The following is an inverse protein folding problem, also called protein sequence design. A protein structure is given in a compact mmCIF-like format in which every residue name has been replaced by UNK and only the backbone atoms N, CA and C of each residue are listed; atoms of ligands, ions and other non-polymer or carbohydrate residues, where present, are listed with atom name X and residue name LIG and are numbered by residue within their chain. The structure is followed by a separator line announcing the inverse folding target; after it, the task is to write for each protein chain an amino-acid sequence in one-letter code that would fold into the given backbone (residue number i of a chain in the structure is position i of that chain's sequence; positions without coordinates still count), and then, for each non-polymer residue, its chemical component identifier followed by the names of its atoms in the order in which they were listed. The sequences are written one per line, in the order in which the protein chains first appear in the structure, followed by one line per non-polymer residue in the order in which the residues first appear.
data_IF_830749685390
#
_entry.id   IF_830749685390
#
_cell.length_a   1.000
_cell.length_b   1.000
_cell.length_c   1.000
_cell.angle_alpha   90.00
_cell.angle_beta   90.00
_cell.angle_gamma   90.00
#
_symmetry.space_group_name_H-M   'P 1'
#
loop_
_entity.id
_entity.type
_entity.pdbx_description
1 polymer ?
#
# COMPACT_ATOMS: atom_id res chain seq x y z
N UNK A 1 1.57 4.00 -12.50
CA UNK A 1 0.02 4.03 -12.65
C UNK A 1 -0.88 3.36 -13.56
N UNK A 2 -0.54 3.61 -14.71
CA UNK A 2 -1.49 3.54 -16.31
C UNK A 2 -1.72 1.79 -16.52
N UNK A 3 -0.78 1.02 -15.69
CA UNK A 3 -0.55 -0.08 -16.38
C UNK A 3 -1.29 -0.96 -14.81
N UNK A 4 -1.55 -0.58 -14.05
CA UNK A 4 -2.10 -0.99 -12.22
C UNK A 4 -3.38 -1.77 -12.94
N UNK A 5 -4.92 -1.14 -13.45
CA UNK A 5 -6.14 -1.61 -13.97
C UNK A 5 -5.61 -3.19 -14.61
N UNK A 6 -5.23 -3.35 -15.31
CA UNK A 6 -4.84 -4.11 -16.35
C UNK A 6 -4.43 -5.80 -15.40
N UNK A 7 -3.09 -4.77 -14.38
CA UNK A 7 -2.68 -5.81 -13.61
C UNK A 7 -2.71 -6.51 -12.91
N UNK A 8 -4.20 -5.40 -12.27
CA UNK A 8 -5.48 -6.26 -11.43
C UNK A 8 -6.02 -7.01 -11.70
N UNK A 9 -6.74 -6.35 -12.58
CA UNK A 9 -7.93 -7.33 -13.26
C UNK A 9 -6.69 -8.93 -13.91
N UNK A 10 -5.86 -9.14 -14.92
CA UNK A 10 -5.27 -10.05 -14.85
C UNK A 10 -5.01 -11.03 -13.57
N UNK A 11 -4.62 -10.61 -12.57
CA UNK A 11 -4.34 -11.10 -11.36
C UNK A 11 -5.52 -11.98 -10.66
N UNK A 12 -6.87 -11.01 -10.33
CA UNK A 12 -7.87 -11.15 -9.56
C UNK A 12 -8.85 -11.35 -10.46
N UNK A 13 -8.65 -11.85 -11.91
CA UNK A 13 -10.18 -12.36 -12.93
C UNK A 13 -10.66 -13.96 -12.45
N UNK A 14 -10.10 -14.43 -11.69
CA UNK A 14 -10.90 -15.72 -10.88
C UNK A 14 -11.73 -15.18 -9.80
N UNK A 15 -11.83 -14.19 -8.97
CA UNK A 15 -12.61 -14.24 -7.70
C UNK A 15 -13.85 -13.01 -8.63
N UNK A 16 -15.17 -13.10 -9.17
CA UNK A 16 -16.19 -12.73 -9.99
C UNK A 16 -16.49 -11.35 -8.76
N UNK A 17 -16.59 -11.22 -7.50
CA UNK A 17 -16.84 -10.16 -6.42
C UNK A 17 -15.49 -9.19 -6.79
N UNK A 18 -14.90 -8.99 -7.40
CA UNK A 18 -14.02 -8.03 -7.61
C UNK A 18 -13.93 -7.56 -9.46
N UNK A 19 -14.68 -8.35 -9.72
CA UNK A 19 -14.85 -7.77 -11.79
C UNK A 19 -15.77 -6.83 -11.51
N UNK A 20 -15.19 -5.72 -12.56
CA UNK A 20 -16.11 -4.59 -13.08
C UNK A 20 -14.89 -3.29 -13.73
N UNK A 21 -15.76 -2.46 -13.79
CA UNK A 21 -14.51 -0.78 -14.05
C UNK A 21 -13.88 -0.55 -13.27
N UNK A 22 -12.73 -0.78 -13.61
CA UNK A 22 -11.69 0.61 -12.79
C UNK A 22 -11.75 1.39 -13.43
N UNK A 23 -11.36 2.68 -12.55
CA UNK A 23 -10.57 4.04 -12.68
C UNK A 23 -9.31 3.87 -12.79
N UNK A 24 -8.24 4.53 -13.87
CA UNK A 24 -6.74 4.17 -13.85
C UNK A 24 -6.49 4.84 -12.34
N UNK A 25 -6.08 4.89 -11.28
CA UNK A 25 -5.25 5.51 -10.22
C UNK A 25 -4.53 7.12 -10.37
N UNK A 26 -5.02 7.80 -9.81
CA UNK A 26 -4.34 9.38 -10.30
C UNK A 26 -3.29 9.42 -9.41
N UNK A 27 -2.14 10.16 -9.86
CA UNK A 27 -1.49 10.86 -9.30
C UNK A 27 -1.54 12.22 -8.26
N UNK A 28 -1.45 11.97 -7.15
CA UNK A 28 -2.07 13.39 -6.57
C UNK A 28 -1.26 14.49 -6.55
N UNK A 29 -1.61 15.54 -7.36
CA UNK A 29 -0.88 16.98 -7.38
C UNK A 29 -0.08 17.44 -5.94
N UNK A 30 -1.12 17.27 -5.10
CA UNK A 30 -0.84 17.41 -3.62
C UNK A 30 -0.47 16.68 -2.74
N UNK A 31 0.60 15.62 -2.83
CA UNK A 31 1.44 14.68 -2.69
C UNK A 31 2.22 14.86 -1.37
N UNK A 32 2.96 16.13 -1.40
CA UNK A 32 3.51 16.71 -0.16
C UNK A 32 2.76 17.25 0.83
N UNK A 33 1.43 17.34 0.54
CA UNK A 33 0.51 17.20 1.52
C UNK A 33 -0.10 15.94 2.24
N UNK A 34 -0.24 15.15 1.37
CA UNK A 34 -0.15 13.73 1.57
C UNK A 34 0.70 13.01 2.22
N UNK A 35 1.97 13.47 2.14
CA UNK A 35 2.84 13.10 2.90
C UNK A 35 2.89 13.24 4.51
N UNK A 36 2.64 14.61 4.56
CA UNK A 36 3.00 14.99 5.96
C UNK A 36 2.02 14.88 6.79
N UNK A 37 0.91 14.66 6.23
CA UNK A 37 -0.49 14.00 6.61
C UNK A 37 -0.09 12.32 6.95
N UNK A 38 0.94 11.61 6.38
CA UNK A 38 1.40 10.37 6.66
C UNK A 38 0.38 9.19 5.69
N UNK A 39 0.06 9.85 4.64
CA UNK A 39 -0.79 8.96 3.46
C UNK A 39 -0.12 8.61 2.11
N UNK A 40 -0.37 7.39 1.86
CA UNK A 40 0.26 6.77 0.82
C UNK A 40 -0.46 7.07 -0.21
N UNK A 41 -1.96 6.65 -0.37
CA UNK A 41 -3.17 6.86 -0.87
C UNK A 41 -4.24 6.83 -0.72
N UNK A 42 -5.26 7.25 -1.01
CA UNK A 42 -6.84 7.29 -0.77
C UNK A 42 -7.63 7.03 -1.75
N UNK A 43 -8.16 6.16 -1.18
CA UNK A 43 -9.67 6.51 -2.32
C UNK A 43 -11.00 7.27 -1.88
N UNK A 44 -11.35 7.88 -3.20
CA UNK A 44 -12.36 8.84 -2.75
C UNK A 44 -13.50 8.24 -3.41
N UNK A 45 -14.74 7.82 -2.46
CA UNK A 45 -15.88 6.66 -3.07
C UNK A 45 -17.27 7.52 -3.57
N UNK A 46 -17.07 9.26 -3.19
CA UNK A 46 -18.06 9.74 -4.15
C UNK A 46 -17.85 9.98 -5.74
N UNK A 47 -16.19 9.63 -6.11
CA UNK A 47 -16.22 10.04 -7.46
C UNK A 47 -15.34 8.23 -8.02
N UNK A 48 -15.24 7.30 -7.44
CA UNK A 48 -15.28 6.37 -6.89
C UNK A 48 -13.11 6.62 -7.66
N UNK A 49 -12.42 7.48 -7.25
CA UNK A 49 -11.15 8.00 -7.82
C UNK A 49 -10.19 7.14 -6.77
N UNK A 50 -8.99 6.45 -7.07
CA UNK A 50 -8.26 6.00 -6.41
C UNK A 50 -6.86 6.96 -6.75
N UNK A 51 -6.29 7.90 -5.51
CA UNK A 51 -5.76 8.77 -5.28
C UNK A 51 -3.95 8.37 -4.88
N UNK A 52 -3.48 8.76 -5.54
CA UNK A 52 -1.61 8.17 -4.65
C UNK A 52 -0.38 9.22 -4.54
N UNK A 53 -0.19 9.11 -3.78
CA UNK A 53 1.08 9.96 -3.10
C UNK A 53 2.02 9.62 -4.00
N UNK A 54 2.66 10.53 -5.05
CA UNK A 54 3.45 10.41 -6.09
C UNK A 54 5.06 10.60 -5.41
N UNK A 55 5.27 11.33 -4.17
CA UNK A 55 6.16 11.63 -3.17
C UNK A 55 6.35 10.76 -2.29
N UNK A 56 5.70 9.37 -2.33
CA UNK A 56 6.55 8.22 -1.45
C UNK A 56 7.17 7.27 -2.29
N UNK A 57 7.67 6.75 -1.55
CA UNK A 57 8.97 5.88 -2.16
C UNK A 57 8.52 4.88 -3.39
N UNK A 58 9.04 5.56 -4.40
CA UNK A 58 8.51 4.92 -5.89
C UNK A 58 8.15 3.01 -5.59
N UNK A 59 9.17 2.42 -5.07
CA UNK A 59 9.13 1.30 -4.57
C UNK A 59 7.68 0.66 -4.27
N UNK A 60 7.14 1.23 -3.38
CA UNK A 60 5.73 1.24 -3.03
C UNK A 60 4.78 1.08 -3.61
N UNK A 61 4.98 2.73 -4.60
CA UNK A 61 4.10 2.94 -5.55
C UNK A 61 3.01 1.76 -6.26
N UNK A 62 3.64 1.04 -6.50
CA UNK A 62 2.41 -0.04 -7.53
C UNK A 62 1.59 -0.92 -6.43
N UNK A 63 1.71 -0.87 -5.02
CA UNK A 63 1.44 -2.08 -4.50
C UNK A 63 0.15 -1.00 -3.70
N UNK A 64 0.70 0.33 -3.33
CA UNK A 64 -0.37 1.15 -3.19
C UNK A 64 -1.40 1.38 -3.96
N UNK A 65 -0.87 1.44 -5.64
CA UNK A 65 -2.14 1.71 -6.85
C UNK A 65 -3.05 0.28 -6.30
N UNK A 66 -2.34 -0.95 -6.34
CA UNK A 66 -3.18 -2.02 -6.08
C UNK A 66 -4.61 -1.95 -4.69
N UNK A 67 -3.77 -1.58 -3.54
CA UNK A 67 -4.59 -1.02 -2.46
C UNK A 67 -5.79 -0.27 -2.66
N UNK A 68 -5.65 0.97 -3.41
CA UNK A 68 -6.37 1.68 -3.58
C UNK A 68 -7.57 1.53 -4.52
N UNK A 69 -7.06 0.33 -5.68
CA UNK A 69 -8.06 -0.38 -6.73
C UNK A 69 -8.77 -1.07 -5.65
N UNK A 70 -8.28 -1.72 -4.84
CA UNK A 70 -9.30 -2.95 -4.06
C UNK A 70 -10.21 -2.35 -2.86
N UNK A 71 -10.03 -0.99 -2.97
CA UNK A 71 -10.89 -0.13 -2.32
C UNK A 71 -12.12 -0.30 -3.43
N UNK A 72 -11.78 0.81 -4.64
CA UNK A 72 -12.52 0.80 -5.65
C UNK A 72 -13.38 -0.81 -6.00
N UNK A 73 -13.00 -1.83 -5.87
CA UNK A 73 -13.99 -2.75 -5.97
C UNK A 73 -14.75 -3.05 -4.87
N UNK A 74 -14.62 -2.73 -3.71
CA UNK A 74 -15.12 -2.57 -2.50
C UNK A 74 -14.84 -2.86 -1.25
N UNK A 75 -14.00 -3.44 -1.63
CA UNK A 75 -13.16 -3.81 -0.55
C UNK A 75 -13.45 -2.72 0.87
N UNK A 76 -13.70 -2.86 1.48
CA UNK A 76 -13.24 -1.56 2.82
C UNK A 76 -12.53 -1.84 4.00
N UNK A 77 -12.24 -2.97 4.27
CA UNK A 77 -11.60 -3.47 5.35
C UNK A 77 -10.27 -3.20 4.68
N UNK A 78 -9.17 -2.39 5.78
CA UNK A 78 -8.24 -2.23 5.13
C UNK A 78 -7.12 -3.57 5.12
N UNK A 79 -7.40 -4.26 6.11
CA UNK A 79 -6.07 -5.76 6.05
C UNK A 79 -6.45 -6.70 5.08
N UNK A 80 -8.10 -6.62 4.85
CA UNK A 80 -8.53 -7.14 3.03
C UNK A 80 -7.91 -6.65 2.24
N UNK A 81 -8.12 -4.75 1.56
CA UNK A 81 -7.22 -4.09 0.72
C UNK A 81 -5.59 -4.22 0.71
N UNK A 82 -5.23 -4.71 1.56
CA UNK A 82 -3.51 -4.74 1.76
C UNK A 82 -3.60 -6.43 1.46
N UNK A 83 -4.08 -7.51 1.91
CA UNK A 83 -4.02 -8.77 1.61
C UNK A 83 -4.61 -8.77 -0.18
N UNK A 84 -5.29 -8.44 -1.09
CA UNK A 84 -5.71 -8.00 -2.44
C UNK A 84 -4.70 -7.53 -3.28
N UNK A 85 -4.57 -6.11 -2.37
CA UNK A 85 -3.45 -5.81 -3.26
C UNK A 85 -1.96 -6.57 -3.24
N UNK A 86 -1.49 -7.42 -1.96
CA UNK A 86 -0.17 -8.25 -2.40
C UNK A 86 -0.78 -8.84 -3.35
N UNK A 87 -1.87 -9.83 -2.85
CA UNK A 87 -2.22 -10.88 -4.17
C UNK A 87 -1.91 -10.48 -5.44
N UNK A 88 -2.77 -9.46 -5.85
CA UNK A 88 -2.43 -8.42 -7.25
C UNK A 88 -1.35 -8.24 -7.94
N UNK A 89 -0.11 -7.79 -7.13
CA UNK A 89 1.02 -7.53 -7.09
C UNK A 89 1.49 -8.56 -7.18
N UNK A 90 1.40 -9.95 -6.68
CA UNK A 90 2.33 -11.23 -7.10
C UNK A 90 1.88 -11.88 -8.38
N UNK A 91 0.93 -11.93 -8.34
CA UNK A 91 0.04 -12.46 -9.50
C UNK A 91 -0.09 -11.69 -11.11
N UNK A 92 0.03 -10.40 -11.14
CA UNK A 92 0.55 -9.67 -12.51
C UNK A 92 1.23 -9.80 -13.27
N UNK A 93 2.36 -10.41 -13.06
CA UNK A 93 3.20 -10.96 -14.31
C UNK A 93 4.13 -9.74 -14.42
N UNK A 94 4.30 -8.89 -13.81
CA UNK A 94 4.75 -7.67 -13.83
C UNK A 94 5.88 -7.58 -12.92
N UNK A 95 7.03 -7.19 -13.24
CA UNK A 95 8.58 -7.34 -12.38
C UNK A 95 7.96 -6.28 -10.63
N UNK A 96 7.48 -4.84 -12.03
CA UNK A 96 7.89 -3.49 -10.43
C UNK A 96 6.51 -4.47 -9.54
N UNK A 97 5.54 -4.41 -10.29
CA UNK A 97 4.02 -5.17 -8.91
C UNK A 97 4.80 -6.01 -8.06
N UNK A 98 5.14 -7.35 -8.56
CA UNK A 98 5.48 -8.09 -7.84
C UNK A 98 6.34 -8.22 -7.23
N UNK A 99 7.40 -6.88 -7.05
CA UNK A 99 8.86 -6.57 -6.21
C UNK A 99 8.03 -5.63 -4.79
N UNK A 100 7.29 -4.43 -5.86
CA UNK A 100 6.45 -3.81 -4.75
C UNK A 100 5.65 -4.48 -3.81
N UNK A 101 5.21 -5.23 -4.42
CA UNK A 101 3.97 -6.38 -3.43
C UNK A 101 4.78 -7.60 -2.44
N UNK A 102 6.20 -7.73 -2.79
CA UNK A 102 6.54 -8.43 -1.49
C UNK A 102 7.27 -7.85 -0.63
N UNK A 103 7.91 -6.40 -1.16
CA UNK A 103 8.25 -5.14 -0.13
C UNK A 103 7.39 -5.31 0.63
N UNK A 104 6.13 -4.22 0.45
CA UNK A 104 4.91 -4.51 1.36
C UNK A 104 4.89 -5.71 2.43
N UNK A 105 4.49 -6.78 1.30
CA UNK A 105 4.02 -7.89 2.72
C UNK A 105 5.20 -8.07 3.68
N UNK A 106 6.36 -7.82 2.95
CA UNK A 106 7.58 -8.03 4.34
C UNK A 106 7.13 -6.87 5.20
N UNK A 107 7.10 -5.38 5.05
CA UNK A 107 6.91 -4.58 6.26
C UNK A 107 5.96 -5.08 6.97
N UNK A 108 4.75 -5.65 6.65
CA UNK A 108 3.37 -5.90 7.07
C UNK A 108 3.81 -6.88 7.98
N UNK A 109 3.81 -8.32 7.67
CA UNK A 109 4.39 -9.85 7.92
C UNK A 109 5.79 -9.66 9.06
N UNK A 110 6.77 -8.99 8.47
CA UNK A 110 8.33 -8.65 9.25
C UNK A 110 7.39 -7.98 10.61
N UNK A 111 6.62 -6.86 11.12
CA UNK A 111 6.28 -6.30 12.15
C UNK A 111 5.42 -7.34 12.86
N UNK A 112 5.19 -7.97 12.12
CA UNK A 112 3.99 -9.34 13.07
C UNK A 112 5.37 -10.69 13.54
N UNK A 113 5.74 -10.29 12.55
CA UNK A 113 7.04 -11.70 13.04
C UNK A 113 8.39 -11.42 14.05
N UNK A 114 8.49 -9.55 13.92
CA UNK A 114 9.34 -9.24 14.84
C UNK A 114 9.09 -9.66 16.42
N UNK A 115 7.36 -8.77 16.75
CA UNK A 115 6.38 -8.74 18.17
C UNK A 115 6.51 -10.49 18.27
N UNK A 116 6.23 -11.63 17.35
CA UNK A 116 6.16 -12.65 17.88
C UNK A 116 7.21 -13.37 17.93
N UNK A 117 8.71 -13.36 17.50
CA UNK A 117 10.45 -13.80 17.34
C UNK A 117 10.37 -12.90 16.61
N UNK A 118 11.67 -12.15 17.27
CA UNK A 118 12.94 -11.16 17.22
C UNK A 118 13.91 -12.01 16.33
N UNK A 119 13.96 -13.04 17.15
CA UNK A 119 15.26 -13.77 16.42
C UNK A 119 14.70 -14.49 14.83
N UNK A 120 13.81 -15.20 14.87
CA UNK A 120 13.22 -15.20 13.65
C UNK A 120 12.91 -14.28 12.34
N UNK A 121 12.59 -12.88 12.92
CA UNK A 121 12.21 -11.45 11.63
C UNK A 121 13.95 -11.33 11.63
N UNK A 122 15.13 -11.40 12.56
CA UNK A 122 16.57 -11.64 12.11
C UNK A 122 16.89 -12.36 11.53
N UNK A 123 16.49 -14.09 11.10
CA UNK A 123 17.10 -15.22 10.36
C UNK A 123 16.53 -14.39 8.83
N UNK A 124 15.13 -13.52 8.76
CA UNK A 124 14.33 -13.47 7.33
C UNK A 124 14.66 -12.54 7.13
N UNK A 125 15.16 -11.53 7.71
CA UNK A 125 15.88 -10.05 7.36
C UNK A 125 17.90 -10.47 6.93
N UNK A 126 18.28 -11.03 7.41
CA UNK A 126 19.43 -11.56 7.08
C UNK A 126 19.31 -12.30 5.13
N UNK A 127 18.17 -13.09 4.70
CA UNK A 127 18.04 -12.86 3.55
C UNK A 127 17.91 -11.90 2.27
N UNK A 128 17.49 -10.79 2.49
CA UNK A 128 17.16 -9.74 1.98
C UNK A 128 18.48 -9.51 0.72
N UNK A 129 18.20 -9.03 -0.38
CA UNK A 129 19.42 -8.63 -1.23
C UNK A 129 19.56 -7.03 -0.44
N UNK A 130 20.97 -6.47 -1.10
CA UNK A 130 21.20 -5.14 -0.75
C UNK A 130 20.28 -4.07 -1.50
N UNK A 131 19.64 -4.65 -2.39
CA UNK A 131 18.09 -3.54 -2.75
C UNK A 131 16.83 -3.29 -1.94
N UNK A 132 16.57 -4.51 -1.72
CA UNK A 132 15.61 -4.52 -0.85
C UNK A 132 15.74 -3.67 0.57
N UNK A 133 16.92 -4.11 0.97
CA UNK A 133 17.51 -3.64 2.24
C UNK A 133 17.25 -1.66 2.03
N UNK A 134 18.07 -1.46 1.05
CA UNK A 134 18.19 0.32 0.83
C UNK A 134 17.16 0.65 0.67
N UNK A 135 15.90 0.23 -0.27
CA UNK A 135 14.72 0.33 -0.20
C UNK A 135 13.86 0.31 0.87
N UNK A 136 13.80 -0.71 1.69
CA UNK A 136 13.10 -0.54 3.05
C UNK A 136 13.70 0.88 4.20
N UNK A 137 15.11 0.60 3.56
CA UNK A 137 15.92 2.10 4.56
C UNK A 137 15.60 3.04 4.41
N UNK A 138 15.57 3.34 3.02
CA UNK A 138 14.66 4.70 2.14
C UNK A 138 13.51 5.32 2.82
N UNK A 139 12.46 4.45 2.76
CA UNK A 139 11.35 4.43 2.98
C UNK A 139 10.90 4.55 4.45
N UNK A 140 11.51 4.02 5.48
CA UNK A 140 11.73 4.49 6.76
C UNK A 140 12.60 5.45 7.17
N UNK A 141 13.23 5.96 6.19
CA UNK A 141 13.90 7.33 6.31
C UNK A 141 12.85 8.58 6.32
N UNK A 142 12.40 8.43 4.90
CA UNK A 142 11.20 9.09 3.93
C UNK A 142 10.10 9.44 5.38
N UNK A 143 9.30 8.42 6.02
CA UNK A 143 8.34 8.74 6.76
C UNK A 143 8.87 9.42 8.67
N UNK A 144 9.98 8.93 9.09
CA UNK A 144 10.86 8.89 9.85
C UNK A 144 10.74 10.93 9.73
N UNK A 145 10.79 11.26 8.47
CA UNK A 145 11.39 12.70 8.35
C UNK A 145 10.05 13.39 8.06
N UNK A 146 8.75 12.98 8.14
CA UNK A 146 7.21 13.05 8.36
C UNK A 146 6.71 13.06 9.18
N UNK A 147 7.20 12.27 10.47
CA UNK A 147 6.39 12.27 11.53
C UNK A 147 6.51 13.57 12.20
N UNK A 148 5.33 14.10 11.89
CA UNK A 148 4.91 15.57 12.07
C UNK A 148 3.33 15.28 12.87
N UNK A 149 3.17 16.74 13.81
CA UNK A 149 2.08 17.20 14.93
C UNK A 149 0.81 16.69 13.91
N UNK A 150 1.07 17.38 12.31
CA UNK A 150 -0.25 17.05 11.44
C UNK A 150 -0.13 15.81 10.80
N UNK A 151 0.46 14.32 11.24
CA UNK A 151 0.51 13.44 10.63
C UNK A 151 -0.08 12.43 12.39
N UNK A 152 0.41 13.03 13.33
CA UNK A 152 -0.61 12.57 14.28
C UNK A 152 -1.93 12.98 14.18
N UNK A 153 -2.35 14.24 14.14
CA UNK A 153 -3.64 14.07 14.26
C UNK A 153 -4.62 13.69 12.88
N UNK A 154 -3.38 13.61 11.80
CA UNK A 154 -4.71 12.69 10.56
C UNK A 154 -4.82 11.37 11.20
N UNK A 155 -3.87 10.82 12.01
CA UNK A 155 -4.06 9.27 12.46
C UNK A 155 -4.82 9.34 13.37
N UNK A 156 -5.29 10.12 14.45
CA UNK A 156 -6.35 10.49 15.35
C UNK A 156 -7.77 10.09 14.77
N UNK A 157 -7.54 11.22 14.02
CA UNK A 157 -9.33 11.37 12.88
C UNK A 157 -9.69 10.36 12.08
N UNK A 158 -8.89 9.83 11.55
CA UNK A 158 -8.60 8.23 10.67
C UNK A 158 -9.31 7.29 11.54
N UNK A 159 -8.22 6.83 12.38
CA UNK A 159 -8.80 6.22 13.71
C UNK A 159 -10.44 6.47 14.79
N UNK A 160 -10.61 7.44 14.73
CA UNK A 160 -12.07 8.15 15.60
C UNK A 160 -12.65 7.65 14.65
N UNK A 161 -12.81 8.21 13.40
CA UNK A 161 -13.52 7.39 11.72
C UNK A 161 -13.99 6.13 11.97
N UNK A 162 -12.70 5.12 12.01
CA UNK A 162 -13.04 4.08 11.92
C UNK A 162 -13.74 3.44 13.02
N UNK A 163 -13.42 3.51 14.21
CA UNK A 163 -14.34 3.45 15.60
C UNK A 163 -16.07 3.51 15.63
N UNK A 164 -16.07 5.30 14.80
CA UNK A 164 -17.77 5.37 14.43
C UNK A 164 -18.87 4.18 13.76
N UNK A 165 -17.74 3.64 12.68
CA UNK A 165 -18.36 2.73 11.52
C UNK A 165 -18.67 1.39 11.87
N UNK A 166 -17.64 0.94 12.97
CA UNK A 166 -17.50 -0.72 13.42
C UNK A 166 -18.20 -0.52 14.43
#
# INVERSE_FOLDING_TARGET
LGRAPEAFEGAVGGFQFLDGAMLEPKAMLLSEIMSAMNFTGFFFPFTGEANINVNAPDCFIPCTAMHEISHQRGIAPEDEANFIAVLACLESGDAEFIYSGALFAYLHLGNALYKASPEAYHDVAATLCGEARADLDANNSYWASRDTEAAAISESVYTGFLYTQG
#
